data_IF_012006360974
#
_entry.id   IF_012006360974
#
_cell.length_a   1.000
_cell.length_b   1.000
_cell.length_c   1.000
_cell.angle_alpha   90.00
_cell.angle_beta   90.00
_cell.angle_gamma   90.00
#
_symmetry.space_group_name_H-M   'P 1'
#
loop_
_entity.id
_entity.type
_entity.pdbx_description
1 polymer ?
#
# COMPACT_ATOMS: atom_id res chain seq x y z
N UNK A 1 -22.41 11.06 4.10
CA UNK A 1 -21.76 10.01 3.09
C UNK A 1 -23.36 10.23 1.82
N UNK A 2 -21.87 10.95 0.29
CA UNK A 2 -22.18 11.09 -0.61
C UNK A 2 -22.20 9.64 -1.71
N UNK A 3 -22.63 8.19 -1.35
CA UNK A 3 -22.04 7.15 -2.54
C UNK A 3 -23.03 8.07 -3.33
N UNK A 4 -22.09 7.69 -4.78
CA UNK A 4 -22.35 8.38 -5.86
C UNK A 4 -23.63 7.67 -6.66
N UNK A 5 -24.47 8.84 -6.50
CA UNK A 5 -25.73 7.56 -7.38
C UNK A 5 -25.73 7.32 -8.90
N UNK A 6 -26.36 6.47 -9.12
CA UNK A 6 -26.62 5.11 -10.35
C UNK A 6 -25.77 6.60 -11.80
N UNK A 7 -26.75 7.53 -11.78
CA UNK A 7 -26.61 8.44 -12.82
C UNK A 7 -25.39 9.19 -13.08
N UNK A 8 -24.96 9.09 -11.51
CA UNK A 8 -23.33 9.50 -11.66
C UNK A 8 -22.38 8.60 -12.61
N UNK A 9 -22.43 7.56 -12.00
CA UNK A 9 -21.44 6.42 -12.67
C UNK A 9 -21.84 6.05 -13.53
N UNK A 10 -22.55 5.83 -13.98
CA UNK A 10 -23.39 5.99 -15.50
C UNK A 10 -22.42 6.96 -16.29
N UNK A 11 -22.60 7.83 -16.02
CA UNK A 11 -22.15 9.51 -16.55
C UNK A 11 -20.76 9.44 -16.98
N UNK A 12 -19.99 8.72 -15.85
CA UNK A 12 -18.37 8.64 -15.17
C UNK A 12 -17.95 7.53 -16.26
N UNK A 13 -18.73 6.36 -16.98
CA UNK A 13 -18.33 5.70 -17.29
C UNK A 13 -17.94 4.48 -16.75
N UNK A 14 -18.45 4.50 -15.47
CA UNK A 14 -18.01 3.55 -14.72
C UNK A 14 -18.34 1.75 -15.34
N UNK A 15 -19.12 1.65 -15.66
CA UNK A 15 -19.77 0.50 -16.02
C UNK A 15 -19.41 -0.19 -17.69
N UNK A 16 -18.28 0.48 -17.98
CA UNK A 16 -17.19 0.27 -19.30
C UNK A 16 -16.57 -0.76 -18.75
N UNK A 17 -16.59 -2.40 -18.94
CA UNK A 17 -15.45 -3.03 -18.49
C UNK A 17 -14.12 -3.24 -20.08
N UNK A 18 -13.67 -4.45 -20.22
CA UNK A 18 -13.04 -4.79 -21.19
C UNK A 18 -13.54 -6.04 -22.29
N UNK A 19 -12.87 -5.79 -23.25
CA UNK A 19 -13.39 -6.92 -24.27
C UNK A 19 -13.30 -8.25 -23.95
N UNK A 20 -14.40 -8.59 -24.50
CA UNK A 20 -15.10 -10.30 -23.95
C UNK A 20 -13.20 -10.92 -23.74
N UNK A 21 -12.89 -11.30 -24.65
CA UNK A 21 -11.52 -11.87 -24.85
C UNK A 21 -10.71 -11.92 -23.97
N UNK A 22 -10.89 -10.79 -22.87
CA UNK A 22 -9.65 -10.17 -22.00
C UNK A 22 -9.98 -10.35 -20.84
N UNK A 23 -11.37 -11.10 -20.56
CA UNK A 23 -11.98 -10.81 -19.18
C UNK A 23 -11.56 -12.10 -18.15
N UNK A 24 -11.05 -11.73 -16.96
CA UNK A 24 -11.19 -12.94 -16.30
C UNK A 24 -12.08 -13.31 -15.46
N UNK A 25 -12.51 -14.63 -15.88
CA UNK A 25 -14.06 -15.63 -14.96
C UNK A 25 -14.26 -15.65 -13.58
N UNK A 26 -13.50 -14.86 -12.86
CA UNK A 26 -14.00 -14.52 -11.26
C UNK A 26 -14.44 -13.03 -10.92
N UNK A 27 -14.78 -12.24 -12.37
CA UNK A 27 -15.19 -11.18 -12.14
C UNK A 27 -16.58 -11.36 -12.60
N UNK A 28 -16.98 -12.54 -13.25
CA UNK A 28 -18.35 -12.84 -13.57
C UNK A 28 -19.56 -12.03 -12.47
N UNK A 29 -19.19 -12.38 -11.16
CA UNK A 29 -20.74 -12.19 -10.31
C UNK A 29 -21.01 -10.39 -10.57
N UNK A 30 -20.10 -9.59 -11.25
CA UNK A 30 -19.87 -8.11 -11.07
C UNK A 30 -20.23 -7.68 -12.69
N UNK A 31 -20.53 -8.45 -13.36
CA UNK A 31 -20.31 -8.25 -14.89
C UNK A 31 -22.48 -8.95 -15.13
N UNK A 32 -22.81 -7.12 -15.33
CA UNK A 32 -24.21 -7.34 -15.88
C UNK A 32 -24.61 -7.80 -17.09
N UNK A 33 -23.86 -7.54 -18.24
CA UNK A 33 -24.63 -8.07 -19.97
C UNK A 33 -22.88 -8.19 -20.30
N UNK A 34 -23.32 -8.26 -21.63
CA UNK A 34 -22.47 -7.87 -22.88
C UNK A 34 -22.80 -7.17 -24.03
N UNK A 35 -22.08 -6.49 -24.24
CA UNK A 35 -22.49 -5.39 -25.48
C UNK A 35 -21.80 -5.17 -26.41
N UNK A 36 -22.12 -5.80 -27.67
CA UNK A 36 -21.03 -5.36 -28.69
C UNK A 36 -19.53 -5.89 -28.38
N UNK A 37 -19.64 -6.52 -27.54
CA UNK A 37 -18.36 -7.66 -27.60
C UNK A 37 -17.41 -7.01 -26.09
N UNK A 38 -18.15 -5.85 -25.37
CA UNK A 38 -17.19 -5.20 -24.24
C UNK A 38 -18.42 -5.66 -22.99
N UNK A 39 -17.94 -6.05 -21.80
CA UNK A 39 -18.34 -6.45 -20.59
C UNK A 39 -18.90 -4.97 -20.10
N UNK A 40 -20.65 -4.84 -19.55
CA UNK A 40 -20.57 -3.97 -19.00
C UNK A 40 -20.92 -4.59 -17.23
N UNK A 41 -20.30 -3.61 -16.52
CA UNK A 41 -20.35 -3.84 -15.35
C UNK A 41 -21.43 -3.73 -14.29
N UNK A 42 -21.74 -4.31 -13.51
CA UNK A 42 -23.19 -3.83 -12.86
C UNK A 42 -23.12 -2.56 -11.67
N UNK A 43 -23.66 -1.34 -12.15
CA UNK A 43 -23.25 -0.42 -11.07
C UNK A 43 -24.01 -0.22 -9.99
N UNK A 44 -25.08 -1.13 -9.82
CA UNK A 44 -25.69 -1.03 -8.03
C UNK A 44 -25.00 -1.99 -7.34
N UNK A 45 -23.98 -2.85 -7.75
CA UNK A 45 -22.78 -3.22 -7.03
C UNK A 45 -21.58 -2.72 -6.65
N UNK A 46 -20.96 -1.96 -7.89
CA UNK A 46 -20.23 -0.77 -7.44
C UNK A 46 -20.95 0.02 -6.62
N UNK A 47 -22.00 0.59 -6.31
CA UNK A 47 -22.47 1.74 -5.59
C UNK A 47 -21.87 1.16 -4.25
N UNK A 48 -22.84 0.04 -4.09
CA UNK A 48 -22.57 -1.02 -2.59
C UNK A 48 -21.37 -1.15 -2.50
N UNK A 49 -20.66 -1.43 -3.17
CA UNK A 49 -18.95 -1.74 -2.89
C UNK A 49 -18.14 -0.81 -2.45
N UNK A 50 -18.34 0.52 -3.32
CA UNK A 50 -17.99 1.86 -3.44
C UNK A 50 -18.35 2.37 -1.46
N UNK A 51 -19.65 2.11 -1.37
CA UNK A 51 -19.73 2.66 -0.11
C UNK A 51 -19.33 1.28 1.15
N UNK A 52 -18.86 0.25 1.18
CA UNK A 52 -18.48 -0.71 1.90
C UNK A 52 -17.13 -0.11 2.12
N UNK A 53 -16.19 -0.05 0.93
CA UNK A 53 -14.98 0.22 0.86
C UNK A 53 -14.85 1.91 1.65
N UNK A 54 -15.50 2.93 1.19
CA UNK A 54 -15.45 4.18 1.85
C UNK A 54 -15.64 4.19 3.55
N UNK A 55 -16.52 3.39 3.61
CA UNK A 55 -17.11 3.14 5.35
C UNK A 55 -15.78 2.43 5.89
N UNK A 56 -15.53 1.61 5.22
CA UNK A 56 -13.80 0.83 6.11
C UNK A 56 -12.93 1.53 6.03
N UNK A 57 -12.35 2.64 4.76
CA UNK A 57 -11.23 3.32 4.58
C UNK A 57 -11.51 5.00 5.66
N UNK A 58 -12.72 5.25 5.83
CA UNK A 58 -12.67 6.38 6.60
C UNK A 58 -12.62 6.26 8.14
N UNK A 59 -13.12 4.64 8.81
CA UNK A 59 -12.41 3.86 9.93
C UNK A 59 -10.93 4.14 10.19
N UNK A 60 -10.55 3.64 8.96
CA UNK A 60 -8.99 3.78 9.30
C UNK A 60 -8.29 4.68 9.61
N UNK A 61 -8.87 6.36 8.64
CA UNK A 61 -8.66 7.61 8.56
C UNK A 61 -8.79 7.67 9.82
N UNK A 62 -9.81 7.77 10.35
CA UNK A 62 -10.77 7.77 11.78
C UNK A 62 -9.24 7.64 13.00
N UNK A 63 -8.71 6.71 12.55
CA UNK A 63 -8.35 5.80 13.31
C UNK A 63 -6.54 6.79 13.15
N UNK A 64 -6.38 7.66 12.62
CA UNK A 64 -5.20 8.18 12.49
C UNK A 64 -3.92 7.75 11.98
N UNK A 65 -4.30 6.19 10.67
CA UNK A 65 -3.94 5.36 10.22
C UNK A 65 -3.83 5.97 8.99
N UNK A 66 -2.21 5.96 8.60
CA UNK A 66 -1.91 6.30 6.47
C UNK A 66 -2.41 5.03 5.72
N UNK A 67 -3.23 5.31 4.49
CA UNK A 67 -3.73 4.91 3.32
C UNK A 67 -2.71 5.09 2.51
N UNK A 68 -2.27 4.14 1.70
CA UNK A 68 -1.43 4.53 0.54
C UNK A 68 -1.82 4.39 -0.89
N UNK A 69 -2.27 5.23 -1.77
CA UNK A 69 -2.70 5.46 -2.85
C UNK A 69 -1.26 5.12 -3.91
N UNK A 70 -2.41 4.19 -5.03
CA UNK A 70 -1.43 3.70 -5.67
C UNK A 70 -1.66 3.73 -7.59
N UNK A 71 -0.98 3.55 -8.18
CA UNK A 71 -1.67 3.62 -9.32
C UNK A 71 -0.38 4.72 -10.68
N UNK A 72 0.04 3.43 -11.24
CA UNK A 72 0.82 3.89 -12.04
C UNK A 72 0.76 4.04 -13.68
N UNK A 73 -0.84 4.13 -13.75
CA UNK A 73 -1.56 4.40 -15.07
C UNK A 73 -2.28 5.59 -15.18
N UNK A 74 -1.98 5.71 -16.61
CA UNK A 74 -1.31 7.20 -17.12
C UNK A 74 -2.86 7.90 -16.86
N UNK A 75 -3.78 7.25 -17.30
CA UNK A 75 -5.11 8.51 -16.58
C UNK A 75 -5.58 8.35 -15.32
N UNK A 76 -4.88 7.91 -14.26
CA UNK A 76 -4.53 7.43 -12.48
C UNK A 76 -3.66 8.58 -12.13
N UNK A 77 -2.47 8.72 -13.02
CA UNK A 77 -1.36 9.26 -11.76
C UNK A 77 -1.64 10.74 -10.98
N UNK A 78 -2.04 11.59 -12.19
CA UNK A 78 -2.17 13.02 -11.73
C UNK A 78 -3.35 12.76 -10.88
N UNK A 79 -5.13 12.40 -10.82
CA UNK A 79 -6.24 12.30 -10.32
C UNK A 79 -5.59 11.67 -9.41
N UNK A 80 -4.95 10.70 -9.14
CA UNK A 80 -4.53 10.18 -7.20
C UNK A 80 -3.71 10.88 -6.43
N UNK A 81 -2.52 11.85 -7.40
CA UNK A 81 -1.99 12.58 -6.49
C UNK A 81 -2.25 13.81 -6.16
N UNK A 82 -3.41 14.21 -7.03
CA UNK A 82 -3.90 15.63 -6.30
C UNK A 82 -5.08 15.54 -5.43
N UNK A 83 -6.00 14.15 -5.37
CA UNK A 83 -6.65 13.55 -4.48
C UNK A 83 -6.24 12.99 -3.52
N UNK A 84 -5.34 12.26 -3.58
CA UNK A 84 -4.21 11.94 -2.18
C UNK A 84 -3.66 13.13 -1.43
N UNK A 85 -3.01 13.80 -2.23
CA UNK A 85 -2.39 15.14 -1.82
C UNK A 85 -3.11 16.09 -0.64
N UNK A 86 -4.51 16.04 -1.11
CA UNK A 86 -5.47 17.14 -0.47
C UNK A 86 -5.99 16.69 0.95
N UNK A 87 -5.94 15.48 1.22
CA UNK A 87 -6.30 14.64 2.55
C UNK A 87 -4.88 14.49 3.63
N UNK A 88 -3.37 14.39 2.93
CA UNK A 88 -2.17 14.58 3.23
C UNK A 88 -1.80 12.96 3.10
N UNK A 89 -2.56 12.15 2.79
CA UNK A 89 -2.25 10.59 2.45
C UNK A 89 -1.04 10.43 1.25
N UNK A 90 -0.23 9.23 1.44
CA UNK A 90 1.11 9.23 0.77
C UNK A 90 0.49 8.69 -0.75
N UNK A 91 0.90 8.89 -1.86
CA UNK A 91 0.78 8.10 -2.70
C UNK A 91 2.18 7.89 -3.56
N UNK A 92 1.70 7.15 -4.40
CA UNK A 92 2.71 6.05 -5.57
C UNK A 92 1.95 5.83 -7.03
N UNK A 93 2.64 7.15 -8.08
CA UNK A 93 1.84 7.39 -9.36
C UNK A 93 2.90 6.89 -10.33
N UNK A 94 4.33 7.08 -10.01
CA UNK A 94 5.17 6.58 -11.32
C UNK A 94 5.47 5.32 -11.27
N UNK A 95 6.61 4.50 -10.73
CA UNK A 95 6.83 2.72 -10.84
C UNK A 95 6.59 2.36 -9.33
N UNK A 96 6.45 1.48 -9.33
CA UNK A 96 6.44 0.18 -7.99
C UNK A 96 7.41 -0.20 -8.32
N UNK A 97 8.44 0.43 -7.23
CA UNK A 97 9.50 -0.72 -7.31
C UNK A 97 9.51 -1.99 -6.27
N UNK A 98 9.96 -3.26 -6.41
CA UNK A 98 9.70 -4.15 -6.21
C UNK A 98 10.30 -4.25 -4.74
N UNK A 99 9.94 -4.72 -3.62
CA UNK A 99 9.86 -4.91 -2.52
C UNK A 99 9.63 -3.36 -1.39
N UNK A 100 8.75 -2.44 -1.47
CA UNK A 100 8.53 -1.52 -1.03
C UNK A 100 7.91 -1.57 0.54
N UNK A 101 6.98 -2.26 0.30
CA UNK A 101 6.49 -2.69 1.57
C UNK A 101 7.19 -4.11 2.51
N UNK A 102 8.00 -4.95 1.31
CA UNK A 102 8.67 -6.17 1.97
C UNK A 102 9.56 -5.80 2.53
N UNK A 103 10.39 -4.85 2.02
CA UNK A 103 11.88 -4.21 2.17
C UNK A 103 11.89 -3.04 2.74
N UNK A 104 11.29 -2.62 3.23
CA UNK A 104 10.70 -1.18 3.78
C UNK A 104 11.99 -0.44 4.48
N UNK A 105 12.67 -1.05 5.14
CA UNK A 105 14.32 -0.58 6.09
C UNK A 105 14.74 -0.11 4.92
N UNK A 106 15.02 -0.71 3.09
CA UNK A 106 15.79 -0.47 2.20
C UNK A 106 15.57 0.75 1.88
N UNK A 107 14.09 0.69 1.41
CA UNK A 107 13.33 2.28 1.18
C UNK A 107 13.30 3.45 2.14
N UNK A 108 13.25 2.99 3.02
CA UNK A 108 13.50 4.03 4.42
C UNK A 108 15.02 4.59 3.80
N UNK A 109 16.19 4.03 3.75
CA UNK A 109 17.34 4.31 3.49
C UNK A 109 17.70 5.31 1.89
N UNK A 110 16.52 5.22 1.02
CA UNK A 110 16.73 6.03 -0.20
C UNK A 110 15.81 7.27 0.24
N UNK A 111 14.66 6.94 1.32
CA UNK A 111 14.24 8.21 1.58
C UNK A 111 14.69 9.40 2.19
N UNK A 112 15.76 8.57 3.22
CA UNK A 112 16.54 9.20 4.25
C UNK A 112 18.14 10.18 3.25
N UNK A 113 18.20 9.20 2.14
CA UNK A 113 19.21 9.90 1.17
C UNK A 113 18.72 11.18 0.61
N UNK A 114 17.51 11.07 0.21
CA UNK A 114 16.50 12.34 -0.10
C UNK A 114 16.89 13.64 0.68
N UNK A 115 16.16 13.17 1.75
CA UNK A 115 16.58 13.96 2.92
C UNK A 115 18.03 14.73 3.11
N UNK A 116 19.10 13.99 3.02
CA UNK A 116 20.53 14.27 2.82
C UNK A 116 21.02 15.58 2.44
N UNK A 117 20.09 15.11 0.50
CA UNK A 117 20.55 16.00 0.00
C UNK A 117 19.78 16.81 -0.08
N UNK A 118 18.33 17.37 0.66
CA UNK A 118 18.05 18.64 1.25
C UNK A 118 18.90 19.18 1.77
N UNK A 119 19.42 18.59 2.95
CA UNK A 119 20.13 19.24 3.90
C UNK A 119 21.37 19.60 3.68
N UNK A 120 22.20 18.94 2.62
CA UNK A 120 23.39 19.78 1.85
C UNK A 120 22.96 20.57 0.94
N UNK A 121 21.84 20.76 0.83
CA UNK A 121 21.60 22.06 -0.56
C UNK A 121 21.43 23.17 0.45
N UNK A 122 21.11 22.85 1.96
CA UNK A 122 20.13 24.23 2.35
C UNK A 122 21.20 24.87 3.67
N UNK A 123 22.65 23.59 3.48
CA UNK A 123 23.54 24.18 4.78
C UNK A 123 25.02 24.83 3.49
N UNK A 124 24.75 24.80 2.14
CA UNK A 124 25.66 25.48 1.53
C UNK A 124 26.68 23.86 0.98
N UNK A 125 26.88 23.02 1.39
CA UNK A 125 27.66 21.75 1.40
C UNK A 125 27.75 21.15 -0.28
N UNK A 126 26.68 21.68 -0.63
CA UNK A 126 26.48 21.46 -2.26
C UNK A 126 27.76 22.58 -2.83
N UNK A 127 27.59 23.74 -2.23
CA UNK A 127 27.81 24.70 -3.64
C UNK A 127 29.91 24.10 -3.37
N UNK A 128 30.53 23.66 -2.92
CA UNK A 128 31.62 22.94 -2.82
C UNK A 128 31.67 21.87 -3.71
N UNK A 129 30.88 21.23 -3.85
CA UNK A 129 31.04 20.41 -5.31
C UNK A 129 31.59 20.67 -7.04
N UNK A 130 31.80 19.61 -7.22
CA UNK A 130 32.13 20.32 -8.60
C UNK A 130 30.98 20.11 -9.78
N UNK A 131 31.22 21.60 -11.02
CA UNK A 131 29.63 21.10 -11.61
C UNK A 131 29.18 19.45 -11.97
N UNK A 132 30.01 18.90 -12.19
CA UNK A 132 29.54 17.19 -12.38
C UNK A 132 28.86 16.46 -11.62
N UNK A 133 29.36 16.71 -10.61
CA UNK A 133 28.98 16.31 -8.98
C UNK A 133 27.82 16.68 -8.60
N UNK A 134 27.63 18.09 -8.67
CA UNK A 134 26.36 18.74 -8.49
C UNK A 134 24.61 18.32 -9.43
N UNK A 135 25.39 18.12 -10.83
CA UNK A 135 24.23 17.63 -11.42
C UNK A 135 23.96 16.24 -11.18
N UNK A 136 25.03 15.26 -10.90
CA UNK A 136 24.32 13.94 -10.25
C UNK A 136 23.60 13.77 -9.14
N UNK A 137 23.81 14.83 -8.21
CA UNK A 137 22.95 14.90 -7.38
C UNK A 137 21.88 15.74 -7.79
N UNK A 138 21.51 16.27 -8.33
CA UNK A 138 20.57 17.29 -8.29
C UNK A 138 19.27 16.33 -9.36
N UNK A 139 20.40 15.39 -10.67
CA UNK A 139 19.29 14.27 -11.14
C UNK A 139 19.29 13.10 -10.05
N UNK A 140 19.80 13.12 -9.12
CA UNK A 140 19.48 11.67 -8.19
C UNK A 140 18.18 12.30 -7.50
N UNK A 141 18.20 13.66 -6.84
CA UNK A 141 17.46 14.17 -6.15
C UNK A 141 15.88 14.43 -7.29
N UNK A 142 15.73 14.41 -7.95
CA UNK A 142 15.00 14.84 -9.10
C UNK A 142 14.16 13.39 -8.86
N UNK A 143 15.09 12.34 -9.48
CA UNK A 143 14.58 11.19 -9.56
C UNK A 143 13.99 10.50 -8.21
N UNK A 144 14.43 10.50 -7.23
CA UNK A 144 14.24 10.15 -5.59
C UNK A 144 12.85 11.21 -5.64
N UNK A 145 12.53 12.50 -5.80
CA UNK A 145 11.17 13.16 -5.51
C UNK A 145 10.23 12.28 -6.16
N UNK A 146 10.54 12.52 -7.62
CA UNK A 146 9.11 11.96 -8.38
C UNK A 146 9.19 10.57 -7.73
N UNK A 147 9.71 9.51 -7.31
CA UNK A 147 9.12 8.27 -7.38
C UNK A 147 8.96 8.13 -5.68
N UNK A 148 9.25 8.59 -4.78
CA UNK A 148 9.50 8.68 -3.21
C UNK A 148 8.81 9.69 -2.42
N UNK A 149 8.83 11.16 -2.97
CA UNK A 149 8.33 12.43 -2.61
C UNK A 149 7.09 12.18 -1.51
N UNK A 150 6.26 11.47 -1.76
CA UNK A 150 5.08 11.84 -1.25
C UNK A 150 5.11 10.74 0.08
N UNK A 151 5.98 9.24 -0.06
CA UNK A 151 6.15 8.72 1.28
C UNK A 151 7.62 9.16 2.14
N UNK A 152 8.08 10.33 2.13
CA UNK A 152 8.74 10.92 2.67
C UNK A 152 8.44 11.16 4.33
N UNK A 153 7.49 11.49 4.37
CA UNK A 153 7.30 11.74 5.87
C UNK A 153 6.04 9.79 6.23
N UNK A 154 6.56 8.71 5.51
CA UNK A 154 6.07 7.48 5.96
C UNK A 154 7.44 7.02 6.80
N UNK A 155 6.99 7.10 8.27
CA UNK A 155 8.12 6.53 9.17
C UNK A 155 7.75 4.74 9.30
N UNK A 156 6.42 4.91 9.00
CA UNK A 156 5.89 3.27 9.37
C UNK A 156 4.83 2.65 7.87
N UNK A 157 4.84 1.24 8.14
CA UNK A 157 4.10 0.54 7.00
C UNK A 157 2.92 0.95 6.98
N UNK A 158 2.43 1.59 5.58
CA UNK A 158 1.18 1.78 5.14
C UNK A 158 0.08 0.68 5.92
N UNK A 159 -0.91 1.03 6.76
CA UNK A 159 -2.08 0.15 7.39
C UNK A 159 -3.38 0.12 6.11
N UNK A 160 -3.34 0.44 5.04
CA UNK A 160 -4.25 0.03 3.98
C UNK A 160 -3.22 0.65 2.64
N UNK A 161 -4.09 -0.33 1.48
CA UNK A 161 -3.66 0.00 0.12
C UNK A 161 -4.56 0.22 -0.70
N UNK A 162 -4.59 1.29 -1.42
CA UNK A 162 -5.38 1.76 -2.58
C UNK A 162 -4.96 1.50 -3.70
N UNK A 163 -5.88 0.38 -4.64
CA UNK A 163 -4.92 0.35 -5.62
C UNK A 163 -5.73 0.70 -7.19
N UNK A 164 -5.46 1.19 -7.89
CA UNK A 164 -6.58 1.53 -9.51
C UNK A 164 -5.23 0.88 -10.10
N UNK A 165 -6.22 -0.24 -10.85
CA UNK A 165 -5.83 -1.34 -11.60
C UNK A 165 -4.57 -2.29 -11.24
N UNK A 166 -5.34 -3.37 -10.92
CA UNK A 166 -4.74 -4.82 -10.07
C UNK A 166 -4.10 -5.45 -10.90
N UNK A 167 -4.28 -5.70 -12.15
CA UNK A 167 -3.55 -6.42 -13.38
C UNK A 167 -2.07 -5.54 -12.94
N UNK A 168 -1.97 -3.95 -13.23
CA UNK A 168 -0.55 -3.50 -13.48
C UNK A 168 -0.14 -3.51 -12.38
N UNK A 169 -0.78 -2.96 -11.56
CA UNK A 169 -0.52 -3.08 -9.33
C UNK A 169 0.43 -4.33 -9.34
N UNK A 170 0.14 -5.70 -9.75
CA UNK A 170 0.10 -6.82 -9.18
C UNK A 170 1.20 -7.05 -8.09
N UNK A 171 2.14 -6.42 -8.00
CA UNK A 171 3.75 -6.51 -7.24
C UNK A 171 3.35 -5.81 -5.92
N UNK A 172 2.25 -4.29 -5.96
CA UNK A 172 1.94 -4.02 -4.70
C UNK A 172 1.10 -5.03 -3.97
N UNK A 173 -0.11 -5.32 -4.76
CA UNK A 173 -1.10 -6.74 -4.14
C UNK A 173 -0.68 -7.55 -3.59
N UNK A 174 0.52 -8.53 -4.18
CA UNK A 174 0.67 -9.41 -3.62
C UNK A 174 2.27 -9.02 -2.34
N UNK A 175 2.44 -7.96 -2.50
CA UNK A 175 3.62 -7.04 -1.05
C UNK A 175 2.65 -7.32 0.01
N UNK A 176 1.73 -6.56 -0.28
CA UNK A 176 0.53 -6.11 0.86
C UNK A 176 -0.39 -7.35 1.78
N UNK A 177 -0.47 -8.67 0.55
CA UNK A 177 -1.01 -9.85 0.96
C UNK A 177 -0.09 -10.42 1.88
N UNK A 178 1.17 -10.12 1.65
CA UNK A 178 2.48 -10.96 1.85
C UNK A 178 2.08 -10.52 3.45
N UNK A 179 2.12 -9.36 3.48
CA UNK A 179 2.32 -8.59 4.85
C UNK A 179 0.59 -8.91 5.86
N UNK A 180 -0.24 -9.19 5.52
CA UNK A 180 -1.30 -8.85 5.79
C UNK A 180 -2.18 -7.69 5.65
N UNK A 181 -2.23 -6.65 4.85
CA UNK A 181 -1.87 -5.36 4.56
C UNK A 181 -3.31 -5.49 3.79
N UNK A 182 -4.41 -4.79 4.29
CA UNK A 182 -5.61 -4.24 3.34
C UNK A 182 -5.50 -4.24 1.90
N UNK A 183 -6.68 -4.95 1.60
CA UNK A 183 -5.77 -4.40 -0.05
C UNK A 183 -7.58 -3.43 -0.52
N UNK A 184 -7.37 -2.35 -0.76
CA UNK A 184 -8.57 -2.04 -1.21
C UNK A 184 -8.14 -1.54 -3.22
N UNK A 185 -9.33 -1.95 -4.43
CA UNK A 185 -8.66 -1.51 -4.93
C UNK A 185 -10.18 -1.49 -6.33
N UNK A 186 -9.74 -0.97 -7.20
CA UNK A 186 -10.98 -0.29 -8.43
C UNK A 186 -10.07 -1.65 -9.34
N UNK A 187 -11.26 -2.57 -9.86
CA UNK A 187 -10.97 -4.07 -10.44
C UNK A 187 -11.70 -3.93 -11.62
N UNK A 188 -11.03 -3.70 -12.51
CA UNK A 188 -12.02 -4.11 -13.90
C UNK A 188 -12.31 -5.71 -13.75
N UNK A 189 -12.78 -5.90 -15.24
CA UNK A 189 -13.61 -6.92 -16.10
C UNK A 189 -12.14 -8.07 -16.08
N UNK A 190 -11.34 -7.44 -16.30
CA UNK A 190 -10.01 -7.91 -16.95
C UNK A 190 -8.92 -8.34 -15.51
N UNK A 191 -9.24 -7.89 -14.34
CA UNK A 191 -8.52 -8.31 -13.29
C UNK A 191 -9.03 -9.37 -12.22
N UNK A 192 -8.11 -10.03 -11.55
CA UNK A 192 -8.76 -11.08 -10.62
C UNK A 192 -9.08 -10.70 -9.19
N UNK A 193 -10.48 -10.46 -8.96
CA UNK A 193 -10.83 -10.30 -7.50
C UNK A 193 -9.81 -10.78 -6.11
N UNK A 194 -9.67 -12.05 -6.62
CA UNK A 194 -9.62 -13.01 -5.31
C UNK A 194 -8.52 -12.44 -4.28
N UNK A 195 -7.66 -11.69 -4.66
CA UNK A 195 -6.61 -11.66 -3.80
C UNK A 195 -6.75 -9.89 -3.14
N UNK A 196 -8.38 -9.32 -3.43
CA UNK A 196 -8.67 -8.08 -2.47
C UNK A 196 -9.49 -8.01 -1.96
N UNK A 197 -9.32 -7.21 -0.52
CA UNK A 197 -10.48 -7.46 0.79
C UNK A 197 -11.69 -6.91 0.22
N UNK A 198 -11.29 -5.34 -0.17
CA UNK A 198 -12.53 -4.79 -0.65
C UNK A 198 -12.42 -4.12 -2.42
N UNK A 199 -13.11 -4.93 -3.34
CA UNK A 199 -12.90 -5.05 -4.74
C UNK A 199 -14.12 -4.20 -5.08
N UNK A 200 -13.63 -2.59 -5.70
CA UNK A 200 -14.62 -1.98 -6.02
C UNK A 200 -14.72 -2.52 -7.72
N UNK A 201 -16.11 -2.85 -8.46
CA UNK A 201 -15.59 -3.27 -9.81
C UNK A 201 -16.50 -1.97 -10.55
N UNK A 202 -14.99 -1.37 -11.07
CA UNK A 202 -15.52 -0.13 -12.18
C UNK A 202 -14.60 -0.25 -12.95
N UNK A 203 -14.77 0.62 -14.16
CA UNK A 203 -13.73 0.97 -14.83
C UNK A 203 -12.42 2.01 -14.67
N UNK A 204 -11.28 1.19 -15.29
CA UNK A 204 -10.27 1.75 -14.59
C UNK A 204 -9.24 2.58 -15.52
N UNK A 205 -10.02 2.53 -16.82
CA UNK A 205 -9.29 3.22 -17.78
C UNK A 205 -9.96 4.34 -18.24
N UNK A 206 -10.75 5.20 -17.67
CA UNK A 206 -11.46 6.18 -17.93
C UNK A 206 -11.13 7.37 -16.81
N UNK A 207 -10.21 7.89 -17.28
CA UNK A 207 -10.24 9.43 -16.26
C UNK A 207 -11.18 10.06 -15.02
N UNK A 208 -12.13 10.25 -15.51
CA UNK A 208 -13.97 10.22 -14.95
C UNK A 208 -14.50 9.29 -14.23
N UNK A 209 -13.98 8.14 -14.09
CA UNK A 209 -14.23 6.85 -13.65
C UNK A 209 -14.10 6.68 -12.33
N UNK A 210 -12.07 6.88 -12.94
CA UNK A 210 -11.08 6.92 -11.74
C UNK A 210 -11.74 8.21 -10.54
N UNK A 211 -11.67 9.15 -10.88
CA UNK A 211 -11.70 10.62 -10.53
C UNK A 211 -13.32 10.67 -9.45
N UNK A 212 -14.48 9.84 -10.15
CA UNK A 212 -15.87 9.97 -9.01
C UNK A 212 -15.62 9.00 -8.27
N UNK A 213 -14.65 8.05 -8.34
CA UNK A 213 -14.51 6.36 -7.19
C UNK A 213 -13.37 7.18 -6.49
N UNK A 214 -12.39 7.85 -6.30
CA UNK A 214 -11.58 8.36 -5.42
C UNK A 214 -11.88 9.53 -4.77
N UNK A 215 -12.95 10.29 -5.63
CA UNK A 215 -13.69 11.51 -4.68
C UNK A 215 -14.58 10.86 -3.67
N UNK A 216 -15.20 9.80 -3.90
CA UNK A 216 -15.84 9.52 -3.29
C UNK A 216 -15.33 9.17 -1.92
N UNK A 217 -13.93 8.45 -1.84
CA UNK A 217 -13.41 7.66 -0.84
C UNK A 217 -12.48 8.52 -0.07
N UNK A 218 -11.82 9.56 -1.27
CA UNK A 218 -11.21 10.72 -0.39
C UNK A 218 -12.22 11.57 0.82
N UNK A 219 -13.64 11.92 0.07
CA UNK A 219 -14.62 12.38 0.86
C UNK A 219 -14.65 11.77 2.13
N UNK A 220 -15.24 10.37 1.99
CA UNK A 220 -15.08 9.89 3.28
C UNK A 220 -14.12 9.25 4.51
N UNK A 221 -12.82 9.62 3.78
CA UNK A 221 -11.51 9.25 4.76
C UNK A 221 -11.39 10.97 5.35
N UNK A 222 -11.72 12.20 4.28
CA UNK A 222 -11.33 13.84 4.81
C UNK A 222 -12.59 13.51 6.42
N UNK A 223 -14.02 13.33 6.07
CA UNK A 223 -14.60 13.20 7.11
C UNK A 223 -14.40 12.39 8.57
N UNK A 224 -13.71 11.49 8.27
CA UNK A 224 -13.07 10.61 9.37
C UNK A 224 -11.78 11.01 10.28
N UNK A 225 -10.89 12.09 9.10
CA UNK A 225 -10.05 12.81 9.82
C UNK A 225 -10.55 13.71 10.63
N UNK A 226 -11.91 14.82 9.68
CA UNK A 226 -12.17 15.72 10.88
C UNK A 226 -12.60 15.20 11.73
N UNK A 227 -13.98 14.05 11.86
CA UNK A 227 -14.01 13.89 13.26
C UNK A 227 -13.16 13.50 14.03
N UNK A 228 -11.83 13.07 13.56
CA UNK A 228 -10.77 12.87 14.75
C UNK A 228 -10.47 14.10 15.26
N UNK A 229 -10.26 15.30 14.33
CA UNK A 229 -9.66 16.44 15.34
C UNK A 229 -10.61 16.89 15.96
N UNK A 230 -12.35 16.89 15.47
CA UNK A 230 -13.20 16.84 17.13
C UNK A 230 -12.73 16.56 18.00
N UNK A 231 -13.02 14.67 18.35
CA UNK A 231 -12.83 14.03 19.43
C UNK A 231 -11.04 14.66 19.61
N UNK A 232 -10.22 15.13 19.53
CA UNK A 232 -9.05 15.28 19.88
C UNK A 232 -9.31 16.78 20.52
N UNK A 233 -10.22 17.78 20.34
CA UNK A 233 -10.67 19.52 20.61
C UNK A 233 -11.28 18.63 21.43
N UNK A 234 -12.32 18.16 21.99
CA UNK A 234 -13.03 18.30 23.02
C UNK A 234 -12.76 17.06 24.18
N UNK A 235 -11.86 16.55 23.80
CA UNK A 235 -10.84 15.88 24.59
C UNK A 235 -9.76 17.12 25.70
N UNK A 236 -10.04 17.81 26.20
CA UNK A 236 -9.09 18.88 27.74
C UNK A 236 -9.01 17.76 28.78
N UNK A 237 -7.56 17.16 29.20
CA UNK A 237 -7.47 16.92 29.88
C UNK A 237 -7.88 15.72 30.91
N UNK A 238 -7.38 14.37 30.39
CA UNK A 238 -7.14 13.52 31.40
C UNK A 238 -5.49 13.21 31.13
N UNK A 239 -4.18 13.53 31.77
CA UNK A 239 -2.95 13.09 32.05
C UNK A 239 -2.45 11.71 30.59
N UNK A 240 -1.14 12.26 30.12
CA UNK A 240 0.19 12.76 30.64
C UNK A 240 1.35 12.84 29.82
N UNK A 241 2.17 13.45 29.82
CA UNK A 241 3.50 13.56 28.84
C UNK A 241 3.98 11.76 29.10
N UNK A 242 4.30 11.27 28.06
CA UNK A 242 5.45 10.00 28.05
C UNK A 242 5.78 10.49 26.07
N UNK A 243 6.18 11.58 25.99
CA UNK A 243 7.42 11.44 24.87
C UNK A 243 8.21 10.40 25.48
N UNK A 244 8.86 9.36 25.10
CA UNK A 244 10.30 8.87 25.00
C UNK A 244 11.03 7.80 25.76
N UNK A 245 11.01 6.86 25.69
CA UNK A 245 12.00 6.16 26.31
C UNK A 245 12.10 4.83 25.20
N UNK A 246 13.25 4.05 25.16
CA UNK A 246 13.33 2.63 24.22
C UNK A 246 13.60 1.44 25.05
N UNK A 247 12.56 0.50 24.35
CA UNK A 247 12.76 -0.72 25.29
C UNK A 247 14.13 -1.75 24.85
N UNK A 248 14.86 -1.74 26.27
CA UNK A 248 15.80 -2.77 25.68
C UNK A 248 15.45 -3.17 27.11
N UNK A 249 15.35 -4.17 26.48
CA UNK A 249 16.07 -5.95 27.73
C UNK A 249 15.11 -6.65 28.49
N UNK A 250 15.36 -7.55 27.77
CA UNK A 250 14.82 -9.19 27.73
C UNK A 250 15.39 -10.53 27.66
N UNK A 251 16.40 -10.15 27.01
CA UNK A 251 17.45 -11.53 26.91
C UNK A 251 16.81 -12.93 27.94
N UNK A 252 16.26 -13.68 28.41
CA UNK A 252 16.21 -14.28 28.78
C UNK A 252 17.68 -15.42 28.82
N UNK A 253 18.41 -15.39 29.54
CA UNK A 253 19.48 -16.28 29.34
C UNK A 253 19.12 -17.88 30.74
N UNK A 254 18.82 -19.07 30.37
CA UNK A 254 19.00 -20.04 30.91
C UNK A 254 20.78 -20.56 31.25
N UNK A 255 21.33 -20.40 32.35
CA UNK A 255 22.36 -20.66 32.45
C UNK A 255 22.46 -22.19 32.22
N UNK A 256 23.04 -22.83 31.88
CA UNK A 256 23.45 -24.21 31.89
C UNK A 256 25.27 -24.11 31.84
N UNK A 257 25.61 -24.46 33.22
CA UNK A 257 26.98 -24.14 33.70
C UNK A 257 27.51 -25.83 32.82
N UNK A 258 29.07 -24.99 32.29
CA UNK A 258 29.69 -25.90 32.07
C UNK A 258 30.20 -26.90 32.85
N UNK A 259 30.22 -28.19 32.49
CA UNK A 259 31.75 -29.26 32.57
C UNK A 259 32.06 -30.08 31.60
N UNK A 260 33.60 -29.50 31.55
CA UNK A 260 34.53 -29.60 30.22
C UNK A 260 35.25 -30.75 30.58
N UNK A 261 35.43 -31.96 29.88
CA UNK A 261 36.42 -32.25 29.83
C UNK A 261 36.51 -33.77 28.07
N UNK A 262 37.14 -33.24 27.39
CA UNK A 262 37.02 -34.26 26.02
C UNK A 262 37.85 -35.33 26.16
N UNK A 263 38.20 -36.10 25.61
CA UNK A 263 37.54 -36.83 24.20
C UNK A 263 38.11 -38.67 24.11
N UNK A 264 37.51 -39.08 23.37
CA UNK A 264 37.80 -40.39 22.28
C UNK A 264 38.09 -41.54 22.75
N UNK A 265 37.44 -42.27 22.55
CA UNK A 265 37.75 -43.91 21.45
C UNK A 265 36.43 -44.77 21.41
N UNK A 266 36.56 -45.61 19.73
CA UNK A 266 35.61 -46.36 19.49
C UNK A 266 35.45 -47.71 20.33
N UNK A 267 34.51 -48.77 20.06
CA UNK A 267 34.76 -49.92 19.48
C UNK A 267 33.82 -50.13 18.46
N UNK A 268 33.64 -50.42 16.80
CA UNK A 268 33.81 -52.33 16.74
C UNK A 268 33.25 -52.92 16.69
N UNK A 269 32.98 -53.82 15.53
CA UNK A 269 32.17 -54.79 15.28
C UNK A 269 32.14 -56.15 15.94
N UNK A 270 31.69 -57.05 15.92
CA UNK A 270 31.09 -58.25 16.22
C UNK A 270 30.46 -58.65 17.31
N UNK A 271 29.64 -59.96 17.75
CA UNK A 271 29.74 -60.79 16.60
C UNK A 271 28.15 -61.61 17.06
N UNK A 272 27.87 -62.86 16.28
CA UNK A 272 26.50 -63.64 16.15
C UNK A 272 25.93 -64.30 17.97
N UNK A 273 25.17 -64.82 17.84
CA UNK A 273 25.08 -66.90 18.26
C UNK A 273 23.95 -67.14 16.93
N UNK A 274 24.35 -68.81 16.02
CA UNK A 274 23.90 -69.60 16.05
C UNK A 274 23.63 -70.36 16.50
N UNK A 275 22.48 -71.64 16.50
CA UNK A 275 21.80 -72.57 16.51
C UNK A 275 21.37 -72.93 17.85
N UNK A 276 19.96 -73.85 17.63
CA UNK A 276 19.76 -75.09 17.76
C UNK A 276 18.15 -75.13 18.28
N UNK A 277 17.09 -75.98 17.63
CA UNK A 277 17.44 -77.07 17.01
C UNK A 277 15.60 -77.12 16.32
#
# INVERSE_FOLDING_TARGET
MSTPTFDQLLEAGCHFGHLKRKWNPAMAPYIFMERNGIHIIDLYKTAAKVDEAAAALKSIAKSGKKVLFVATKKQAKQVVADKASSINMPYVIERWPGGMLTNFPTIRKAVKKMASIDKMTKDGTFDNLSKREKLQISRQRAKLEKTLGSIADLNRLPSALFVVDVLKERIAVAEANRLGIPVFAMVDTNSDPTNIDFVIPANDDASKSIEIILDTVVKAMAEGLEERKAEKVDAPAAEGDEEGAPAKGGRRRVNRRNEEAAPAEAPAAEEAPAAEA
#
